data_IF_214934981076
#
_entry.id   IF_214934981076
#
_cell.length_a   1.000
_cell.length_b   1.000
_cell.length_c   1.000
_cell.angle_alpha   90.00
_cell.angle_beta   90.00
_cell.angle_gamma   90.00
#
_symmetry.space_group_name_H-M   'P 1'
#
loop_
_entity.id
_entity.type
_entity.pdbx_description
1 polymer ?
#
# COMPACT_ATOMS: atom_id res chain seq x y z
N UNK A 1 11.96 31.99 11.28
CA UNK A 1 11.90 31.00 10.26
C UNK A 1 13.57 30.90 9.96
N UNK A 2 14.02 31.66 9.68
CA UNK A 2 15.46 31.84 9.11
C UNK A 2 16.45 31.12 9.17
N UNK A 3 15.97 29.93 10.49
CA UNK A 3 17.14 28.88 10.82
C UNK A 3 16.64 27.62 10.57
N UNK A 4 15.59 26.96 10.16
CA UNK A 4 14.74 26.29 9.44
C UNK A 4 15.45 25.46 8.59
N UNK A 5 16.28 24.51 8.36
CA UNK A 5 16.87 23.91 7.32
C UNK A 5 16.23 22.47 6.65
N UNK A 6 15.81 22.87 5.19
CA UNK A 6 15.22 21.55 4.60
C UNK A 6 16.44 21.05 3.91
N UNK A 7 16.43 19.69 4.41
CA UNK A 7 17.53 18.56 3.96
C UNK A 7 17.20 17.15 3.83
N UNK A 8 17.98 16.53 2.91
CA UNK A 8 17.13 14.93 2.57
C UNK A 8 17.65 14.28 4.34
N UNK A 9 16.93 13.33 4.19
CA UNK A 9 17.03 12.22 5.32
C UNK A 9 18.25 11.74 5.53
N UNK A 10 18.38 11.77 6.80
CA UNK A 10 20.01 10.70 7.28
C UNK A 10 19.30 9.75 8.42
N UNK A 11 20.04 8.83 8.72
CA UNK A 11 19.56 7.44 9.23
C UNK A 11 19.49 8.28 10.96
N UNK A 12 19.64 9.13 11.27
CA UNK A 12 19.98 10.26 12.67
C UNK A 12 18.63 10.43 12.38
N UNK A 13 17.66 10.68 11.97
CA UNK A 13 16.75 11.19 11.65
C UNK A 13 15.02 10.62 11.76
N UNK A 14 15.27 9.22 11.61
CA UNK A 14 14.23 8.10 11.69
C UNK A 14 13.27 8.53 12.97
N UNK A 15 13.83 8.11 14.06
CA UNK A 15 13.78 8.69 15.28
C UNK A 15 12.60 9.65 15.56
N UNK A 16 13.54 11.09 15.43
CA UNK A 16 12.37 12.39 15.29
C UNK A 16 11.19 12.41 14.14
N UNK A 17 11.37 11.43 13.38
CA UNK A 17 10.10 11.34 12.25
C UNK A 17 9.36 10.69 12.31
N UNK A 18 9.78 10.02 13.78
CA UNK A 18 8.65 9.05 13.61
C UNK A 18 7.68 9.44 14.89
N UNK A 19 8.73 10.27 15.94
CA UNK A 19 8.03 11.01 17.26
C UNK A 19 7.26 11.92 16.60
N UNK A 20 7.63 12.67 15.48
CA UNK A 20 6.46 13.41 14.89
C UNK A 20 5.51 13.12 14.45
N UNK A 21 5.74 12.09 13.49
CA UNK A 21 4.59 11.41 12.59
C UNK A 21 3.77 11.29 13.43
N UNK A 22 3.61 10.12 14.87
CA UNK A 22 2.62 9.95 15.86
C UNK A 22 1.81 10.89 16.56
N UNK A 23 2.69 12.31 16.60
CA UNK A 23 2.12 13.26 17.22
C UNK A 23 1.24 14.11 16.46
N UNK A 24 1.12 13.51 15.05
CA UNK A 24 0.68 15.03 14.12
C UNK A 24 -0.03 14.02 13.29
N UNK A 25 -0.13 12.61 13.02
CA UNK A 25 -0.85 11.78 11.96
C UNK A 25 -1.39 10.62 13.67
N UNK A 26 -1.93 11.21 14.56
CA UNK A 26 -2.38 9.86 15.33
C UNK A 26 -3.27 8.56 15.32
N UNK A 27 -4.21 8.60 14.40
CA UNK A 27 -4.70 7.56 13.58
C UNK A 27 -3.80 7.08 12.63
N UNK A 28 -3.11 7.23 12.24
CA UNK A 28 -2.54 6.46 10.88
C UNK A 28 -0.52 6.24 12.08
N UNK A 29 -0.48 6.14 13.20
CA UNK A 29 0.50 6.01 13.94
C UNK A 29 1.44 4.76 13.61
N UNK A 30 2.65 5.06 13.60
CA UNK A 30 3.71 3.82 13.45
C UNK A 30 5.12 3.62 14.10
N UNK A 31 5.49 2.50 13.87
CA UNK A 31 6.36 2.43 14.18
C UNK A 31 7.38 2.50 14.00
N UNK A 32 9.12 2.69 14.33
CA UNK A 32 10.18 2.90 13.80
C UNK A 32 10.50 1.57 12.45
N UNK A 33 10.66 0.24 13.01
CA UNK A 33 10.81 -0.73 11.85
C UNK A 33 9.24 -0.63 10.59
N UNK A 34 8.45 -0.22 10.77
CA UNK A 34 7.51 0.03 9.83
C UNK A 34 8.01 1.41 8.71
N UNK A 35 8.26 2.30 9.43
CA UNK A 35 8.79 3.21 8.77
C UNK A 35 10.27 2.93 8.08
N UNK A 36 10.88 2.08 8.28
CA UNK A 36 12.59 1.58 7.84
C UNK A 36 12.22 0.37 6.67
N UNK A 37 10.71 -0.51 7.15
CA UNK A 37 10.62 -1.37 5.92
C UNK A 37 10.26 -0.85 4.97
N UNK A 38 9.18 0.22 5.16
CA UNK A 38 8.15 0.94 4.34
C UNK A 38 8.89 1.95 3.24
N UNK A 39 9.88 2.83 4.13
CA UNK A 39 10.56 3.81 3.08
C UNK A 39 12.25 3.42 2.87
N UNK A 40 12.42 3.27 3.81
CA UNK A 40 13.69 3.14 3.66
C UNK A 40 14.43 1.48 3.10
N UNK A 41 13.66 0.45 2.78
CA UNK A 41 14.08 -0.66 2.27
C UNK A 41 13.65 -0.78 1.25
N UNK A 42 12.84 0.50 0.70
CA UNK A 42 12.26 0.20 -0.40
C UNK A 42 13.22 -0.01 -1.58
N UNK A 43 13.00 -0.67 -2.81
CA UNK A 43 14.07 -0.82 -3.91
C UNK A 43 13.78 0.36 -4.55
N UNK A 44 13.09 0.58 -4.29
CA UNK A 44 12.96 2.75 -5.06
C UNK A 44 13.67 3.93 -4.60
N UNK A 45 13.94 3.50 -3.17
CA UNK A 45 13.96 4.40 -2.12
C UNK A 45 15.24 5.22 -2.93
N UNK A 46 15.02 7.11 -2.31
CA UNK A 46 15.99 7.88 -2.46
C UNK A 46 15.74 8.54 -1.84
N UNK A 47 17.28 9.09 -0.79
CA UNK A 47 17.11 10.16 0.83
C UNK A 47 16.47 10.82 -0.41
N UNK A 48 16.86 11.85 -1.33
CA UNK A 48 16.07 13.08 -1.71
C UNK A 48 14.63 13.07 -1.76
N UNK A 49 13.94 12.05 -1.64
CA UNK A 49 12.67 11.53 -1.90
C UNK A 49 11.84 12.02 -0.49
N UNK A 50 12.84 12.21 0.54
CA UNK A 50 12.23 12.36 1.56
C UNK A 50 12.84 13.51 2.28
N UNK A 51 12.18 14.49 2.47
CA UNK A 51 12.98 15.53 2.85
C UNK A 51 12.18 16.14 4.26
N UNK A 52 13.28 16.67 5.31
CA UNK A 52 12.99 16.90 7.03
C UNK A 52 13.47 18.38 7.09
N UNK A 53 12.58 18.88 7.35
CA UNK A 53 12.57 20.32 8.01
C UNK A 53 13.35 20.43 9.42
N UNK A 54 14.44 21.33 9.93
CA UNK A 54 15.48 20.53 10.65
C UNK A 54 15.01 22.60 11.78
N UNK A 55 14.41 22.52 13.21
CA UNK A 55 15.48 23.59 13.61
C UNK A 55 16.01 23.36 14.80
N UNK A 56 17.44 23.89 14.72
CA UNK A 56 18.52 23.13 15.29
C UNK A 56 18.74 21.71 15.07
N UNK A 57 18.61 20.67 16.39
CA UNK A 57 17.85 19.14 15.76
C UNK A 57 17.13 19.02 15.99
N UNK A 58 16.15 19.58 16.24
CA UNK A 58 14.14 18.91 16.54
C UNK A 58 13.67 19.03 14.64
N UNK A 59 13.03 17.84 14.94
CA UNK A 59 12.34 17.47 13.46
C UNK A 59 11.09 18.40 13.49
N UNK A 60 10.57 19.20 12.76
CA UNK A 60 9.52 20.17 13.06
C UNK A 60 8.59 20.20 11.74
N UNK A 61 8.99 19.45 10.79
CA UNK A 61 8.43 19.16 9.59
C UNK A 61 8.86 17.90 8.85
N UNK A 62 8.16 17.13 8.30
CA UNK A 62 8.66 16.19 7.09
C UNK A 62 7.85 15.96 6.22
N UNK A 63 8.26 15.15 4.79
CA UNK A 63 7.80 14.61 3.32
C UNK A 63 8.63 13.93 2.96
N UNK A 64 7.34 12.92 2.90
CA UNK A 64 7.90 11.45 2.14
C UNK A 64 7.49 11.09 1.09
N UNK A 65 8.06 11.32 0.08
CA UNK A 65 8.15 10.91 -1.03
C UNK A 65 8.36 10.14 -1.72
N UNK A 66 7.64 9.21 -3.12
CA UNK A 66 8.33 8.29 -3.64
C UNK A 66 8.43 8.39 -5.42
N UNK A 67 9.40 7.60 -5.85
CA UNK A 67 9.08 7.41 -7.25
C UNK A 67 9.34 5.97 -7.91
N UNK A 68 9.54 5.38 -9.04
CA UNK A 68 9.73 4.46 -9.55
C UNK A 68 10.74 4.68 -10.28
N UNK A 69 11.91 3.52 -9.63
CA UNK A 69 13.30 4.24 -10.75
C UNK A 69 13.06 2.47 -11.95
N UNK A 70 12.27 1.64 -11.69
CA UNK A 70 12.70 0.36 -13.12
C UNK A 70 11.12 -0.06 -12.60
N UNK A 71 10.49 0.01 -14.27
CA UNK A 71 9.22 -0.38 -14.38
C UNK A 71 9.28 -1.79 -14.74
N UNK A 72 8.52 -2.59 -14.29
CA UNK A 72 8.80 -4.11 -14.52
C UNK A 72 8.00 -4.58 -15.95
N UNK A 73 7.23 -3.86 -16.06
CA UNK A 73 6.44 -4.12 -17.27
C UNK A 73 5.39 -2.30 -17.57
N UNK A 74 6.31 -1.45 -18.04
CA UNK A 74 6.74 -0.09 -19.04
C UNK A 74 5.19 -0.43 -19.53
N UNK A 75 4.62 -1.37 -20.05
CA UNK A 75 3.61 -1.16 -21.39
C UNK A 75 2.07 -1.22 -20.75
N UNK A 76 2.22 -2.07 -18.95
CA UNK A 76 0.94 -1.92 -18.60
C UNK A 76 0.41 -0.86 -17.48
N UNK A 77 1.98 0.02 -17.04
CA UNK A 77 1.44 0.90 -15.92
C UNK A 77 2.80 1.37 -16.33
N UNK A 78 2.54 2.90 -16.66
CA UNK A 78 3.17 3.92 -17.11
C UNK A 78 4.02 4.57 -15.52
N UNK A 79 4.29 4.07 -14.58
CA UNK A 79 5.07 3.84 -13.57
C UNK A 79 5.75 4.86 -13.27
N UNK A 80 6.64 5.09 -14.11
CA UNK A 80 7.95 5.93 -15.13
C UNK A 80 7.65 7.38 -14.79
N UNK A 81 6.39 7.47 -14.86
CA UNK A 81 6.15 9.37 -15.11
C UNK A 81 5.43 9.78 -14.20
N UNK A 82 4.79 8.47 -12.63
CA UNK A 82 4.78 8.98 -11.58
C UNK A 82 5.33 9.44 -10.52
N UNK A 83 5.03 9.89 -9.32
CA UNK A 83 5.57 10.56 -8.07
C UNK A 83 3.97 9.82 -7.08
N UNK A 84 4.55 9.72 -5.74
CA UNK A 84 4.17 9.86 -4.63
C UNK A 84 4.56 10.63 -3.51
N UNK A 85 3.28 11.35 -2.88
CA UNK A 85 3.76 11.84 -1.48
C UNK A 85 2.95 10.61 -0.48
N UNK A 86 3.54 10.10 0.03
CA UNK A 86 2.81 9.03 1.47
C UNK A 86 2.48 9.49 2.43
N UNK A 87 3.21 10.65 2.94
CA UNK A 87 3.39 11.47 4.22
C UNK A 87 3.53 12.52 4.42
N UNK A 88 3.20 13.70 4.85
CA UNK A 88 3.31 15.09 5.38
C UNK A 88 3.06 15.07 6.62
N UNK A 89 3.93 15.61 7.71
CA UNK A 89 3.36 16.09 8.90
C UNK A 89 4.37 17.74 8.94
N UNK A 90 3.61 18.61 9.77
CA UNK A 90 4.37 20.03 10.30
C UNK A 90 4.09 20.10 11.60
N UNK A 91 5.07 20.18 12.65
CA UNK A 91 4.70 20.61 13.97
C UNK A 91 3.76 21.96 13.97
N UNK A 92 3.04 21.46 15.09
CA UNK A 92 1.82 22.07 15.16
C UNK A 92 2.29 23.78 15.65
N UNK A 93 3.10 24.41 16.33
CA UNK A 93 3.51 25.27 16.28
C UNK A 93 4.44 26.08 15.02
N UNK A 94 4.64 25.29 13.71
CA UNK A 94 5.43 25.87 12.78
C UNK A 94 4.77 25.65 11.58
N UNK A 95 3.28 25.11 11.83
CA UNK A 95 2.03 25.49 11.00
C UNK A 95 2.01 26.84 10.26
N UNK A 96 1.21 27.16 9.31
CA UNK A 96 0.43 28.58 8.70
C UNK A 96 2.19 29.71 8.37
N UNK A 97 2.74 29.38 8.54
CA UNK A 97 4.35 29.85 8.23
C UNK A 97 4.61 29.41 7.17
N UNK A 98 4.23 28.82 5.87
CA UNK A 98 4.66 28.39 5.11
C UNK A 98 6.05 26.95 4.78
N UNK A 99 5.65 26.66 6.23
CA UNK A 99 7.06 25.53 5.94
C UNK A 99 6.34 24.35 5.08
N UNK A 100 5.16 23.70 4.68
CA UNK A 100 4.50 22.91 4.20
C UNK A 100 4.39 23.17 2.62
N UNK A 101 4.06 24.19 2.13
CA UNK A 101 5.03 24.94 1.08
C UNK A 101 6.04 24.95 0.53
N UNK A 102 6.92 24.85 1.49
CA UNK A 102 8.82 25.26 0.80
C UNK A 102 9.07 23.55 0.78
N UNK A 103 8.83 22.33 1.94
CA UNK A 103 8.74 21.19 1.44
C UNK A 103 7.55 20.91 0.17
N UNK A 104 6.65 20.97 -0.12
CA UNK A 104 6.27 20.12 -1.17
C UNK A 104 6.55 21.01 -2.41
N UNK A 105 6.88 21.92 -2.56
CA UNK A 105 7.93 23.14 -4.01
C UNK A 105 9.03 22.31 -3.93
N UNK A 106 10.13 21.82 -2.75
CA UNK A 106 11.49 20.95 -2.92
C UNK A 106 11.07 19.60 -3.24
N UNK A 107 10.18 18.92 -3.00
CA UNK A 107 9.70 17.46 -3.46
C UNK A 107 9.46 17.65 -4.97
N UNK A 108 8.43 18.38 -5.08
CA UNK A 108 7.87 18.38 -6.89
C UNK A 108 8.55 19.26 -7.93
N UNK A 109 9.70 20.07 -7.25
CA UNK A 109 10.68 20.62 -7.97
C UNK A 109 11.78 19.32 -8.39
N UNK A 110 12.33 18.29 -7.10
CA UNK A 110 12.97 17.49 -7.48
C UNK A 110 12.09 16.07 -8.24
N UNK A 111 11.08 15.83 -8.20
CA UNK A 111 10.28 14.95 -9.08
C UNK A 111 10.24 15.16 -10.57
N UNK A 112 9.88 17.02 -10.85
CA UNK A 112 10.00 17.38 -12.28
C UNK A 112 11.14 17.36 -13.13
N UNK A 113 12.53 17.63 -12.33
CA UNK A 113 13.94 16.90 -12.30
C UNK A 113 14.11 15.73 -12.69
N UNK A 114 13.40 14.85 -12.23
CA UNK A 114 13.76 13.50 -12.27
C UNK A 114 12.70 13.02 -13.41
N UNK A 115 11.94 13.75 -14.11
CA UNK A 115 10.82 13.70 -15.31
C UNK A 115 9.50 12.86 -15.04
N UNK A 116 9.53 13.32 -13.95
CA UNK A 116 7.65 12.76 -13.26
C UNK A 116 7.09 13.75 -13.90
N UNK A 117 5.77 13.42 -14.54
CA UNK A 117 4.51 14.28 -14.44
C UNK A 117 3.42 14.44 -14.11
N UNK A 118 3.36 13.39 -13.34
CA UNK A 118 2.17 13.10 -12.05
C UNK A 118 2.58 12.38 -10.79
N UNK A 119 2.12 13.61 -9.69
CA UNK A 119 1.91 12.99 -8.65
C UNK A 119 0.83 13.09 -7.73
N UNK A 120 0.65 11.19 -6.82
CA UNK A 120 -0.41 11.52 -6.51
C UNK A 120 -0.38 11.47 -4.89
N UNK A 121 -1.34 10.93 -3.73
CA UNK A 121 -0.94 11.34 -2.67
C UNK A 121 -1.55 9.71 -2.24
N UNK A 122 -0.93 9.28 -1.39
CA UNK A 122 -1.10 7.98 -0.83
C UNK A 122 -0.68 6.79 -1.57
N UNK A 123 -1.43 6.72 -2.08
CA UNK A 123 -1.30 4.98 -3.15
C UNK A 123 -0.18 4.45 -3.60
N UNK A 124 0.69 4.74 -3.02
CA UNK A 124 2.35 4.21 -3.75
C UNK A 124 2.02 2.76 -3.77
N UNK A 125 2.22 2.32 -4.98
CA UNK A 125 2.14 0.80 -5.09
C UNK A 125 3.37 -0.44 -4.94
N UNK A 126 4.18 0.04 -4.56
CA UNK A 126 5.21 -0.60 -3.63
C UNK A 126 4.91 -0.76 -1.86
N UNK A 127 4.37 0.76 -1.41
CA UNK A 127 4.84 0.22 0.17
C UNK A 127 3.88 1.98 0.77
N UNK A 128 2.37 1.36 0.57
CA UNK A 128 1.52 3.05 1.27
C UNK A 128 1.13 2.40 2.58
N UNK A 129 1.82 3.87 3.55
CA UNK A 129 1.12 3.38 4.94
C UNK A 129 -1.17 3.37 5.29
N UNK A 130 -1.37 4.35 4.23
CA UNK A 130 -2.75 4.25 3.73
C UNK A 130 -3.14 4.59 3.23
N UNK A 131 -4.72 4.43 2.59
CA UNK A 131 -5.24 4.50 1.14
C UNK A 131 -5.39 6.03 0.71
N UNK A 132 -5.30 6.73 1.54
CA UNK A 132 -5.70 8.15 1.52
C UNK A 132 -5.86 9.38 2.37
N UNK A 133 -6.49 10.57 2.82
CA UNK A 133 -6.53 11.01 3.81
C UNK A 133 -7.54 10.70 4.50
N UNK A 134 -8.19 10.65 5.72
CA UNK A 134 -9.05 10.71 6.28
C UNK A 134 -9.88 11.89 6.39
N UNK A 135 -11.01 11.97 5.36
CA UNK A 135 -11.42 13.37 4.75
C UNK A 135 -12.24 13.85 6.06
N UNK A 136 -12.49 13.20 7.52
CA UNK A 136 -13.02 14.15 8.57
C UNK A 136 -11.63 14.82 9.76
N UNK A 137 -10.46 14.15 9.77
CA UNK A 137 -8.77 14.23 10.25
C UNK A 137 -8.41 15.35 9.57
N UNK A 138 -8.24 14.96 8.31
CA UNK A 138 -7.15 15.73 7.79
C UNK A 138 -7.52 17.12 6.67
N UNK A 139 -8.66 17.46 7.04
CA UNK A 139 -9.57 18.64 6.07
C UNK A 139 -8.36 19.88 6.07
N UNK A 140 -7.67 20.38 6.59
CA UNK A 140 -6.66 21.39 6.64
C UNK A 140 -5.27 20.72 5.82
N UNK A 141 -5.22 19.57 5.61
CA UNK A 141 -4.38 19.12 4.67
C UNK A 141 -4.76 19.03 3.29
N UNK A 142 -6.15 18.28 3.27
CA UNK A 142 -6.79 18.13 1.84
C UNK A 142 -7.05 20.04 1.15
N UNK A 143 -7.25 20.64 1.75
CA UNK A 143 -7.19 21.89 1.32
C UNK A 143 -6.40 22.44 0.95
N UNK A 144 -5.01 21.82 1.76
CA UNK A 144 -3.65 22.18 1.46
C UNK A 144 -3.54 21.95 0.14
N UNK A 145 -3.53 20.93 -0.03
CA UNK A 145 -3.27 20.11 -1.09
C UNK A 145 -3.89 20.11 -2.63
N UNK A 146 -5.74 20.59 -2.28
CA UNK A 146 -6.80 21.27 -3.46
C UNK A 146 -5.83 22.84 -3.58
N UNK A 147 -5.67 23.60 -2.94
CA UNK A 147 -4.77 24.47 -3.17
C UNK A 147 -3.74 24.61 -3.95
N UNK A 148 -3.05 23.90 -3.61
CA UNK A 148 -1.30 23.41 -4.87
C UNK A 148 -2.02 22.82 -6.24
N UNK A 149 -3.22 22.45 -6.52
CA UNK A 149 -3.63 22.03 -7.48
C UNK A 149 -3.84 20.38 -7.51
N UNK A 150 -3.52 20.00 -6.50
CA UNK A 150 -3.93 18.43 -6.51
C UNK A 150 -5.64 18.35 -6.48
N UNK A 151 -6.13 17.43 -7.13
CA UNK A 151 -7.97 16.76 -7.24
C UNK A 151 -7.96 15.34 -6.98
N UNK A 152 -9.23 15.01 -6.04
CA UNK A 152 -9.62 14.10 -5.63
C UNK A 152 -9.88 13.28 -6.96
N UNK A 153 -9.34 11.99 -6.89
CA UNK A 153 -9.54 10.87 -7.56
C UNK A 153 -10.44 9.35 -7.22
N UNK A 154 -10.27 9.81 -6.76
CA UNK A 154 -11.36 8.77 -5.42
C UNK A 154 -11.57 8.54 -4.06
N UNK A 155 -12.17 8.14 -3.34
CA UNK A 155 -12.56 8.07 -1.74
C UNK A 155 -12.34 6.08 -1.59
N UNK A 156 -11.36 6.00 -0.96
CA UNK A 156 -11.19 4.51 -1.02
C UNK A 156 -11.95 4.16 0.33
N UNK A 157 -12.32 3.22 1.07
CA UNK A 157 -13.16 2.43 2.70
C UNK A 157 -12.07 1.67 3.06
N UNK A 158 -11.88 2.25 4.37
CA UNK A 158 -11.31 1.33 5.11
C UNK A 158 -12.35 0.66 5.66
N UNK A 159 -12.29 -0.92 5.62
CA UNK A 159 -13.61 -1.80 6.68
C UNK A 159 -12.49 -2.24 7.60
N UNK A 160 -13.56 -2.79 8.41
CA UNK A 160 -12.91 -3.53 9.86
C UNK A 160 -14.05 -4.29 10.09
N UNK A 161 -13.51 -5.46 10.41
CA UNK A 161 -14.59 -6.32 10.78
C UNK A 161 -14.24 -7.73 11.88
N UNK A 162 -14.77 -7.46 13.00
CA UNK A 162 -14.77 -8.74 14.47
C UNK A 162 -15.39 -9.94 13.51
N UNK A 163 -13.98 -10.77 13.88
CA UNK A 163 -14.53 -12.14 13.25
C UNK A 163 -14.23 -13.12 14.33
N UNK A 164 -14.09 -12.69 15.16
CA UNK A 164 -14.64 -13.58 16.66
C UNK A 164 -15.25 -14.57 16.85
N UNK A 165 -16.34 -14.48 16.36
CA UNK A 165 -17.70 -14.77 16.36
C UNK A 165 -18.36 -15.48 14.87
N UNK A 166 -17.09 -15.61 13.73
CA UNK A 166 -17.78 -15.77 12.58
C UNK A 166 -18.51 -17.05 12.15
N UNK A 167 -19.66 -17.17 11.61
CA UNK A 167 -20.60 -17.93 11.24
C UNK A 167 -21.02 -17.90 9.72
N UNK A 168 -20.19 -18.56 8.67
CA UNK A 168 -20.54 -18.06 7.80
C UNK A 168 -22.17 -19.01 6.79
N UNK A 169 -22.72 -19.64 8.14
CA UNK A 169 -23.81 -20.34 7.85
C UNK A 169 -23.97 -21.52 6.67
N UNK A 170 -25.02 -22.03 6.49
CA UNK A 170 -25.34 -23.11 5.14
C UNK A 170 -25.34 -22.51 4.26
N UNK A 171 -25.80 -21.66 3.98
CA UNK A 171 -25.78 -21.24 2.52
C UNK A 171 -24.53 -20.66 1.98
N UNK A 172 -23.32 -20.41 2.53
CA UNK A 172 -22.22 -20.67 2.76
C UNK A 172 -21.23 -21.76 2.06
N UNK A 173 -21.88 -22.80 2.83
CA UNK A 173 -21.31 -24.26 2.73
C UNK A 173 -22.09 -24.67 1.27
N UNK A 174 -23.04 -24.25 1.33
CA UNK A 174 -24.03 -24.80 -0.45
C UNK A 174 -23.86 -23.99 -1.22
N UNK A 175 -23.11 -22.64 -1.00
CA UNK A 175 -21.98 -22.01 -2.36
C UNK A 175 -20.90 -23.07 -3.04
N UNK A 176 -20.27 -23.98 -1.80
CA UNK A 176 -19.06 -24.52 -2.32
C UNK A 176 -19.25 -25.54 -2.27
N UNK A 177 -20.77 -26.32 -2.48
CA UNK A 177 -20.70 -27.67 -2.86
C UNK A 177 -21.22 -27.18 -4.61
N UNK A 178 -21.64 -26.15 -4.90
CA UNK A 178 -21.88 -25.68 -6.39
C UNK A 178 -20.55 -24.94 -7.26
N UNK A 179 -19.90 -24.18 -6.58
CA UNK A 179 -18.51 -24.55 -7.07
C UNK A 179 -18.09 -25.70 -7.74
N UNK A 180 -18.04 -26.50 -6.84
CA UNK A 180 -17.47 -27.92 -6.87
C UNK A 180 -18.24 -28.41 -8.22
N UNK A 181 -19.11 -28.69 -7.86
CA UNK A 181 -19.89 -29.36 -8.96
C UNK A 181 -19.61 -28.62 -10.64
N UNK A 182 -19.26 -27.67 -10.58
CA UNK A 182 -18.51 -27.07 -11.82
C UNK A 182 -17.22 -26.82 -11.89
N UNK A 183 -16.81 -27.58 -11.22
CA UNK A 183 -15.30 -28.15 -10.87
C UNK A 183 -14.11 -26.92 -10.50
N UNK A 184 -14.90 -25.84 -10.06
CA UNK A 184 -14.16 -24.76 -8.84
C UNK A 184 -13.79 -25.32 -7.93
N UNK A 185 -12.31 -25.68 -6.94
CA UNK A 185 -11.90 -25.75 -6.06
C UNK A 185 -11.24 -25.09 -5.41
N UNK A 186 -11.67 -24.07 -3.93
CA UNK A 186 -11.42 -23.41 -3.13
C UNK A 186 -10.46 -23.54 -2.29
N UNK A 187 -9.21 -23.76 -2.51
CA UNK A 187 -7.85 -23.98 -1.15
C UNK A 187 -6.98 -23.52 -0.67
N UNK A 188 -6.27 -24.12 -0.05
CA UNK A 188 -4.84 -23.28 0.32
C UNK A 188 -4.02 -23.43 -0.82
N UNK A 189 -3.11 -22.42 -0.67
CA UNK A 189 -1.97 -22.40 -1.54
C UNK A 189 -1.20 -23.50 -1.54
N UNK A 190 -0.91 -24.48 -2.83
CA UNK A 190 0.17 -25.32 -2.59
C UNK A 190 1.41 -24.92 -4.36
N UNK A 191 2.57 -25.60 -3.76
CA UNK A 191 3.69 -25.78 -4.68
C UNK A 191 3.19 -25.79 -6.30
N UNK A 192 1.90 -27.01 -6.16
CA UNK A 192 2.08 -27.51 -7.26
C UNK A 192 1.25 -26.47 -8.40
N UNK A 193 0.62 -25.06 -7.93
CA UNK A 193 0.17 -24.65 -8.91
C UNK A 193 0.93 -23.12 -8.84
N UNK A 194 1.96 -23.05 -8.29
CA UNK A 194 2.96 -21.80 -8.55
C UNK A 194 3.08 -21.20 -9.90
N UNK A 195 3.33 -22.27 -11.21
CA UNK A 195 3.21 -21.09 -12.23
C UNK A 195 1.71 -20.39 -13.12
N UNK A 196 0.51 -21.04 -12.65
CA UNK A 196 -0.16 -20.77 -12.46
C UNK A 196 -1.02 -19.75 -11.76
N UNK A 197 -0.65 -19.36 -10.45
CA UNK A 197 -0.69 -18.60 -9.49
C UNK A 197 0.30 -17.10 -10.07
N UNK A 198 1.32 -17.38 -10.20
CA UNK A 198 2.06 -16.59 -11.11
C UNK A 198 1.53 -15.95 -12.30
N UNK A 199 1.18 -16.90 -13.09
CA UNK A 199 0.60 -15.99 -14.42
C UNK A 199 -0.79 -15.04 -14.00
N UNK A 200 -1.72 -15.72 -12.98
CA UNK A 200 -2.62 -15.47 -12.86
C UNK A 200 -2.18 -14.11 -12.25
N UNK A 201 -1.45 -13.78 -11.38
CA UNK A 201 -0.61 -12.51 -10.51
C UNK A 201 -0.68 -11.03 -11.46
N UNK A 202 0.37 -11.96 -12.21
CA UNK A 202 0.69 -11.29 -13.58
C UNK A 202 -0.70 -10.22 -14.54
N UNK A 203 -1.55 -11.25 -14.73
CA UNK A 203 -2.77 -10.51 -15.20
C UNK A 203 -3.74 -9.94 -14.91
N UNK A 204 -3.07 -10.02 -13.33
CA UNK A 204 -4.38 -8.61 -12.83
C UNK A 204 -3.67 -7.51 -12.77
N UNK A 205 -2.45 -6.93 -12.51
CA UNK A 205 -1.83 -5.82 -12.45
C UNK A 205 0.11 -6.48 -12.14
N UNK A 206 1.04 -4.95 -12.49
CA UNK A 206 2.48 -5.76 -12.28
C UNK A 206 2.53 -5.82 -10.30
N UNK A 207 1.90 -5.02 -9.66
CA UNK A 207 1.92 -4.72 -8.15
C UNK A 207 1.67 -6.22 -7.56
N UNK A 208 0.49 -6.67 -8.11
CA UNK A 208 0.01 -8.30 -7.64
C UNK A 208 0.99 -9.31 -7.93
N UNK A 209 1.85 -8.99 -9.36
CA UNK A 209 2.69 -9.60 -9.41
C UNK A 209 3.96 -10.24 -8.53
N UNK A 210 4.29 -8.60 -8.00
CA UNK A 210 5.11 -8.28 -7.06
C UNK A 210 5.00 -9.02 -5.53
N UNK A 211 3.81 -8.64 -5.19
CA UNK A 211 3.45 -8.89 -3.80
C UNK A 211 3.56 -10.72 -4.31
N UNK A 212 3.28 -10.79 -5.23
CA UNK A 212 3.50 -12.54 -5.25
C UNK A 212 4.39 -13.39 -5.09
N UNK A 213 5.56 -12.71 -5.76
CA UNK A 213 6.84 -12.79 -5.70
C UNK A 213 7.68 -12.85 -4.43
N UNK A 214 7.58 -11.71 -3.96
CA UNK A 214 7.88 -11.45 -2.48
C UNK A 214 7.68 -12.19 -1.35
N UNK A 215 6.14 -13.13 -1.46
CA UNK A 215 5.31 -14.18 -0.48
C UNK A 215 6.25 -15.47 -0.84
N UNK A 216 6.19 -15.57 -1.95
CA UNK A 216 6.86 -17.09 -2.64
C UNK A 216 8.23 -16.81 -1.83
N UNK A 217 9.37 -16.16 -2.06
CA UNK A 217 10.67 -15.67 -1.37
C UNK A 217 10.58 -15.96 -0.37
N UNK A 218 9.29 -15.49 0.46
CA UNK A 218 9.39 -15.49 1.96
C UNK A 218 8.72 -16.65 2.63
N UNK A 219 8.12 -17.69 1.65
CA UNK A 219 7.58 -18.64 1.96
C UNK A 219 9.32 -20.24 2.05
N UNK A 220 10.45 -19.55 0.86
CA UNK A 220 11.32 -20.53 0.59
C UNK A 220 12.35 -20.01 1.88
N UNK A 221 12.07 -18.76 2.92
CA UNK A 221 12.56 -18.52 4.39
C UNK A 221 11.59 -18.72 5.61
N UNK A 222 10.48 -19.16 5.07
CA UNK A 222 9.73 -19.56 6.39
C UNK A 222 8.94 -18.53 6.88
N UNK A 223 9.21 -16.96 6.46
CA UNK A 223 8.23 -15.86 6.65
C UNK A 223 7.28 -15.59 6.83
N UNK A 224 6.39 -16.15 5.46
CA UNK A 224 5.38 -16.27 4.89
C UNK A 224 4.88 -17.60 4.90
N UNK A 225 3.17 -17.98 5.28
CA UNK A 225 2.69 -19.58 5.30
C UNK A 225 2.18 -19.67 3.98
N UNK A 226 2.12 -20.59 3.40
CA UNK A 226 0.80 -21.13 2.39
C UNK A 226 -0.33 -20.93 2.78
N UNK A 227 -0.32 -21.02 4.40
CA UNK A 227 -2.14 -21.12 4.61
C UNK A 227 -2.45 -19.46 4.73
N UNK A 228 -1.68 -18.50 4.33
CA UNK A 228 -2.11 -17.46 4.02
C UNK A 228 -2.64 -16.39 3.04
N UNK A 229 -2.56 -17.62 2.10
CA UNK A 229 -3.06 -17.60 0.28
C UNK A 229 -3.89 -18.78 0.12
N UNK A 230 -5.64 -18.06 0.22
CA UNK A 230 -6.26 -18.93 -0.31
C UNK A 230 -6.60 -18.65 -1.92
N UNK A 231 -6.22 -19.63 -2.57
CA UNK A 231 -6.52 -19.36 -4.45
C UNK A 231 -7.97 -20.53 -5.03
N UNK A 232 -8.59 -20.30 -5.60
CA UNK A 232 -9.56 -20.58 -6.46
C UNK A 232 -8.97 -21.21 -7.86
N UNK A 233 -9.53 -22.59 -8.02
CA UNK A 233 -8.45 -23.42 -8.96
C UNK A 233 -9.79 -24.26 -9.96
N UNK A 234 -9.61 -23.72 -11.43
CA UNK A 234 -10.18 -24.51 -11.96
C UNK A 234 -9.50 -25.30 -13.05
N UNK A 235 -9.55 -26.51 -13.60
CA UNK A 235 -9.06 -27.27 -14.49
C UNK A 235 -7.35 -26.83 -14.73
N UNK A 236 -6.23 -26.95 -13.33
CA UNK A 236 -5.80 -26.89 -12.73
C UNK A 236 -4.72 -25.31 -13.17
N UNK A 237 -5.73 -24.36 -13.38
CA UNK A 237 -5.50 -22.40 -13.40
C UNK A 237 -5.89 -22.05 -12.26
N UNK A 238 -5.14 -21.22 -11.83
CA UNK A 238 -5.71 -20.43 -10.72
C UNK A 238 -6.39 -19.19 -11.49
N UNK A 239 -7.68 -19.25 -10.74
CA UNK A 239 -8.37 -18.11 -11.48
C UNK A 239 -9.60 -16.97 -10.70
N UNK A 240 -8.69 -17.47 -9.41
CA UNK A 240 -9.07 -16.23 -7.87
C UNK A 240 -7.69 -16.76 -7.06
N UNK A 241 -7.78 -15.62 -6.06
CA UNK A 241 -6.74 -15.32 -5.62
C UNK A 241 -7.36 -14.32 -3.95
N UNK A 242 -6.80 -14.49 -2.92
CA UNK A 242 -6.89 -14.08 -1.98
C UNK A 242 -5.71 -14.37 -0.69
N UNK A 243 -5.43 -13.23 -0.13
CA UNK A 243 -4.60 -13.59 1.28
C UNK A 243 -4.73 -12.71 2.49
N UNK A 244 -4.32 -12.94 3.45
CA UNK A 244 -3.85 -11.63 4.65
C UNK A 244 -2.49 -11.95 4.97
N UNK A 245 -2.12 -10.88 6.21
CA UNK A 245 -1.18 -10.55 6.57
C UNK A 245 -1.33 -10.31 8.28
N UNK A 246 -0.83 -10.66 9.35
CA UNK A 246 -2.08 -10.61 10.44
C UNK A 246 -3.75 -9.99 10.36
N UNK A 247 -3.55 -9.36 10.99
CA UNK A 247 -5.07 -8.88 10.62
C UNK A 247 -5.56 -7.94 9.50
N UNK A 248 -4.39 -7.88 8.65
CA UNK A 248 -4.63 -7.11 7.09
C UNK A 248 -5.31 -8.01 5.83
N UNK A 249 -6.34 -7.80 5.64
CA UNK A 249 -6.70 -8.35 4.32
C UNK A 249 -6.72 -8.06 2.67
N UNK A 250 -5.84 -8.53 1.96
CA UNK A 250 -5.90 -8.08 0.67
C UNK A 250 -4.40 -8.74 0.05
N UNK A 251 -4.19 -8.45 -1.07
CA UNK A 251 -4.64 -8.50 -2.36
C UNK A 251 -5.71 -9.34 -2.40
N UNK A 252 -7.16 -9.61 -3.32
CA UNK A 252 -7.71 -10.42 -3.31
C UNK A 252 -8.46 -9.96 -4.54
N UNK A 253 -9.05 -10.81 -5.70
CA UNK A 253 -9.54 -10.64 -6.71
C UNK A 253 -10.05 -12.21 -7.51
N UNK A 254 -10.20 -12.12 -8.40
CA UNK A 254 -11.19 -13.38 -9.42
C UNK A 254 -10.54 -12.98 -10.66
N UNK A 255 -10.61 -13.58 -11.83
CA UNK A 255 -10.78 -13.47 -13.21
C UNK A 255 -11.31 -13.29 -13.86
N UNK A 256 -11.45 -11.84 -14.66
CA UNK A 256 -12.74 -11.80 -15.21
C UNK A 256 -14.03 -12.80 -16.09
N UNK A 257 -13.09 -13.73 -16.64
CA UNK A 257 -14.25 -14.75 -17.08
C UNK A 257 -14.61 -15.73 -15.73
N UNK A 258 -14.36 -15.56 -14.53
CA UNK A 258 -14.97 -15.77 -13.58
C UNK A 258 -16.02 -15.24 -12.79
N UNK A 259 -16.04 -14.48 -12.43
CA UNK A 259 -16.71 -13.16 -11.57
C UNK A 259 -17.92 -13.57 -12.18
N UNK A 260 -18.91 -13.19 -10.86
CA UNK A 260 -20.68 -13.47 -10.85
C UNK A 260 -21.01 -14.71 -10.23
N UNK A 261 -19.85 -15.81 -10.34
CA UNK A 261 -20.29 -17.25 -9.24
C UNK A 261 -20.24 -17.42 -8.07
N UNK A 262 -19.59 -16.04 -7.64
CA UNK A 262 -19.60 -16.37 -6.09
C UNK A 262 -18.24 -16.61 -5.47
N UNK A 263 -17.42 -17.02 -6.66
CA UNK A 263 -16.00 -17.51 -5.67
C UNK A 263 -15.29 -16.54 -5.22
N UNK A 264 -15.59 -14.69 -5.50
CA UNK A 264 -14.84 -14.13 -4.46
C UNK A 264 -15.52 -13.61 -2.82
N UNK A 265 -16.94 -14.41 -3.06
CA UNK A 265 -17.88 -14.92 -1.69
C UNK A 265 -16.71 -15.82 -0.90
N UNK A 266 -16.34 -17.23 -1.45
CA UNK A 266 -15.83 -17.91 -0.92
C UNK A 266 -14.47 -17.61 -0.36
N UNK A 267 -13.90 -17.21 -1.65
CA UNK A 267 -12.58 -16.35 -1.13
C UNK A 267 -12.67 -15.76 0.15
N UNK A 268 -13.33 -14.77 0.27
CA UNK A 268 -13.01 -13.92 1.55
C UNK A 268 -13.38 -14.82 2.71
N UNK A 269 -14.33 -15.52 2.38
CA UNK A 269 -15.12 -16.32 3.76
C UNK A 269 -14.21 -17.21 4.02
N UNK A 270 -13.66 -18.42 3.28
CA UNK A 270 -12.41 -19.04 3.43
C UNK A 270 -11.07 -18.48 4.07
N UNK A 271 -10.69 -17.35 3.69
CA UNK A 271 -9.69 -16.35 4.06
C UNK A 271 -9.85 -16.01 5.53
N UNK A 272 -11.14 -15.27 5.68
CA UNK A 272 -11.83 -14.86 7.45
C UNK A 272 -11.61 -16.15 8.07
N UNK A 273 -11.56 -17.52 7.48
CA UNK A 273 -12.14 -18.52 8.68
C UNK A 273 -10.27 -19.14 9.09
N UNK A 274 -9.30 -18.86 8.77
CA UNK A 274 -8.05 -19.09 9.02
C UNK A 274 -7.23 -17.95 9.95
#
# INVERSE_FOLDING_TARGET
>A
MDNIKILPITGEDIDGIVELWNEELPIDSINKNLFIAKVILDEHFEPENVLVAKDGNKIVGFIVGATVKEVIYPDVDPQNIRSWITAIAIAKEYRKKGLGKKLLNTLLDKFKKDGKKECYIATYPYGYFVPGLDVKLYKDTISFFEYYGFKEVYRPLSMDANITLLDLGAEFKAKIEKLKSEGIEIISYHQKYILSYINFMRSMTSDWYRVARHNLMDMTRNIFHPDQITIAVQNEKVVGYCQFEGSHFGPFGVADSHQGKGIGTILLGRTLEK
#
